data_IF_193593520441
#
_entry.id   IF_193593520441
#
_cell.length_a   1.000
_cell.length_b   1.000
_cell.length_c   1.000
_cell.angle_alpha   90.00
_cell.angle_beta   90.00
_cell.angle_gamma   90.00
#
_symmetry.space_group_name_H-M   'P 1'
#
loop_
_entity.id
_entity.type
_entity.pdbx_description
1 polymer ?
#
# COMPACT_ATOMS: atom_id res chain seq x y z
N UNK A 1 -27.98 39.06 -7.36
CA UNK A 1 -27.70 37.92 -6.94
C UNK A 1 -27.26 36.99 -7.62
N UNK A 2 -28.11 36.97 -8.87
CA UNK A 2 -28.05 35.72 -9.40
C UNK A 2 -26.90 35.26 -9.69
N UNK A 3 -25.50 35.59 -10.21
CA UNK A 3 -24.45 35.80 -10.74
C UNK A 3 -23.46 34.41 -10.38
N UNK A 4 -24.04 34.45 -9.13
CA UNK A 4 -23.44 32.89 -8.19
C UNK A 4 -23.97 32.12 -8.71
N UNK A 5 -25.03 31.66 -8.43
CA UNK A 5 -25.82 30.75 -8.77
C UNK A 5 -25.21 29.85 -10.04
N UNK A 6 -25.65 30.48 -11.03
CA UNK A 6 -25.33 30.19 -12.49
C UNK A 6 -24.10 29.58 -12.74
N UNK A 7 -22.97 30.67 -11.90
CA UNK A 7 -21.65 29.67 -12.20
C UNK A 7 -21.49 28.52 -11.34
N UNK A 8 -21.94 28.37 -10.00
CA UNK A 8 -21.98 26.82 -9.14
C UNK A 8 -23.02 25.91 -10.09
N UNK A 9 -24.01 26.12 -10.60
CA UNK A 9 -24.63 25.19 -11.84
C UNK A 9 -23.55 24.84 -12.92
N UNK A 10 -23.48 26.07 -13.61
CA UNK A 10 -22.54 25.79 -14.40
C UNK A 10 -20.80 25.00 -14.73
N UNK A 11 -20.34 24.80 -13.29
CA UNK A 11 -19.23 24.50 -12.95
C UNK A 11 -20.04 23.08 -12.28
N UNK A 12 -20.96 22.74 -11.90
CA UNK A 12 -21.30 21.38 -11.86
C UNK A 12 -21.49 20.82 -12.83
N UNK A 13 -22.51 21.07 -13.90
CA UNK A 13 -22.61 20.98 -14.81
C UNK A 13 -21.63 20.27 -15.82
N UNK A 14 -20.56 20.96 -15.62
CA UNK A 14 -19.29 21.05 -16.77
C UNK A 14 -17.95 19.61 -16.25
N UNK A 15 -18.54 19.29 -14.61
CA UNK A 15 -18.11 18.02 -14.58
C UNK A 15 -17.71 17.96 -13.07
N UNK A 16 -17.20 19.33 -12.63
CA UNK A 16 -16.87 19.26 -11.41
C UNK A 16 -17.80 19.01 -9.83
N UNK A 17 -16.99 17.88 -9.15
CA UNK A 17 -17.89 17.88 -7.84
C UNK A 17 -18.22 18.83 -7.10
N UNK A 18 -19.14 18.48 -6.80
CA UNK A 18 -19.69 18.96 -5.26
C UNK A 18 -19.25 20.65 -4.35
N UNK A 19 -18.29 19.07 -3.99
CA UNK A 19 -16.97 19.46 -2.73
C UNK A 19 -16.03 20.98 -3.84
N UNK A 20 -15.21 20.30 -4.88
CA UNK A 20 -14.32 21.23 -5.41
C UNK A 20 -15.22 22.42 -5.70
N UNK A 21 -16.07 22.55 -6.31
CA UNK A 21 -17.29 23.70 -6.32
C UNK A 21 -17.38 24.46 -4.99
N UNK A 22 -17.41 23.73 -4.07
CA UNK A 22 -17.65 24.23 -2.47
C UNK A 22 -16.29 25.01 -2.41
N UNK A 23 -15.29 24.37 -2.64
CA UNK A 23 -13.71 25.30 -1.87
C UNK A 23 -14.03 26.23 -2.95
N UNK A 24 -13.72 26.12 -4.13
CA UNK A 24 -13.97 27.67 -5.44
C UNK A 24 -14.31 28.56 -4.26
N UNK A 25 -15.98 28.64 -4.21
CA UNK A 25 -16.36 29.58 -3.32
C UNK A 25 -16.46 29.48 -1.87
N UNK A 26 -15.56 29.18 -1.32
CA UNK A 26 -15.60 29.12 0.16
C UNK A 26 -16.21 28.75 0.73
N UNK A 27 -17.12 27.96 0.48
CA UNK A 27 -18.55 27.75 1.07
C UNK A 27 -17.93 25.70 1.43
N UNK A 28 -19.00 25.10 2.28
CA UNK A 28 -19.07 23.47 2.36
C UNK A 28 -19.71 22.70 1.44
N UNK A 29 -19.50 21.55 1.53
CA UNK A 29 -20.45 20.66 0.34
C UNK A 29 -21.93 20.87 0.92
N UNK A 30 -21.67 20.55 2.25
CA UNK A 30 -23.37 20.68 3.18
C UNK A 30 -23.76 21.79 2.84
N UNK A 31 -23.38 23.00 2.72
CA UNK A 31 -24.19 24.17 2.57
C UNK A 31 -24.14 24.24 1.14
N UNK A 32 -23.50 23.78 0.23
CA UNK A 32 -23.98 23.62 -1.18
C UNK A 32 -25.25 23.00 -1.49
N UNK A 33 -25.22 21.55 -0.87
CA UNK A 33 -26.31 20.27 -1.13
C UNK A 33 -27.65 21.32 -0.75
N UNK A 34 -27.74 21.66 0.36
CA UNK A 34 -29.26 22.11 0.94
C UNK A 34 -29.16 23.51 0.03
N UNK A 35 -28.51 24.16 -0.71
CA UNK A 35 -29.16 25.42 -1.63
C UNK A 35 -29.07 24.40 -3.02
N UNK A 36 -29.00 23.59 -3.13
CA UNK A 36 -29.62 22.20 -4.69
C UNK A 36 -30.62 22.19 -4.29
N UNK A 37 -31.06 21.67 -2.96
CA UNK A 37 -32.38 21.02 -2.86
C UNK A 37 -33.34 22.35 -2.97
N UNK A 38 -33.03 23.80 -2.22
CA UNK A 38 -33.97 24.94 -2.56
C UNK A 38 -34.52 24.74 -3.44
N UNK A 39 -33.02 24.44 -4.84
CA UNK A 39 -32.85 25.18 -6.20
C UNK A 39 -34.09 24.43 -7.09
N UNK A 40 -34.22 23.16 -6.35
CA UNK A 40 -34.62 21.95 -7.20
C UNK A 40 -33.81 21.31 -8.11
N UNK A 41 -32.29 21.56 -8.00
CA UNK A 41 -31.21 21.03 -8.86
C UNK A 41 -31.21 19.30 -8.85
N UNK A 42 -31.47 18.54 -9.18
CA UNK A 42 -31.22 16.97 -8.81
C UNK A 42 -29.75 16.58 -8.94
N UNK A 43 -29.37 16.35 -7.85
CA UNK A 43 -27.89 15.78 -7.89
C UNK A 43 -27.18 15.24 -8.82
N UNK A 44 -26.59 14.79 -9.11
CA UNK A 44 -25.62 14.31 -9.82
C UNK A 44 -25.76 12.58 -9.13
N UNK A 45 -25.76 11.34 -9.60
CA UNK A 45 -25.74 9.95 -9.19
C UNK A 45 -24.42 9.89 -8.82
N UNK A 46 -24.88 8.32 -7.64
CA UNK A 46 -22.90 8.25 -7.04
C UNK A 46 -22.10 7.79 -8.17
N UNK A 47 -22.51 7.07 -9.75
CA UNK A 47 -22.03 6.68 -10.80
C UNK A 47 -20.90 8.08 -11.03
N UNK A 48 -21.89 9.35 -11.62
CA UNK A 48 -20.94 10.39 -12.03
C UNK A 48 -19.96 11.26 -10.77
N UNK A 49 -20.07 10.72 -9.60
CA UNK A 49 -19.10 11.33 -8.66
C UNK A 49 -17.86 10.10 -8.82
N UNK A 50 -18.21 9.06 -8.44
CA UNK A 50 -17.41 8.14 -8.72
C UNK A 50 -16.44 8.09 -10.20
N UNK A 51 -16.58 8.67 -11.17
CA UNK A 51 -16.08 8.62 -12.25
C UNK A 51 -14.77 10.09 -12.02
N UNK A 52 -15.33 11.06 -10.87
CA UNK A 52 -14.21 11.74 -10.51
C UNK A 52 -13.19 11.51 -9.78
N UNK A 53 -13.64 10.26 -8.47
CA UNK A 53 -12.69 10.09 -7.82
C UNK A 53 -11.49 8.73 -7.89
N UNK A 54 -11.84 8.57 -9.10
CA UNK A 54 -10.90 7.61 -10.15
C UNK A 54 -9.73 8.56 -10.15
N UNK A 55 -8.55 9.06 -9.68
CA UNK A 55 -7.35 9.68 -9.66
C UNK A 55 -6.52 9.42 -10.33
N UNK A 56 -6.47 10.01 -11.50
CA UNK A 56 -5.48 9.53 -12.47
C UNK A 56 -4.42 8.75 -11.76
N UNK A 57 -3.46 9.66 -10.51
CA UNK A 57 -2.48 9.06 -9.70
C UNK A 57 -2.35 8.02 -9.51
N UNK A 58 -3.20 7.30 -8.81
CA UNK A 58 -3.77 6.02 -8.24
C UNK A 58 -3.65 5.10 -9.55
N UNK A 59 -2.34 5.17 -10.63
CA UNK A 59 -2.62 3.86 -11.35
C UNK A 59 -1.63 3.03 -10.92
N UNK A 60 -2.40 1.65 -11.34
CA UNK A 60 -1.99 0.26 -10.30
C UNK A 60 -0.65 -0.33 -11.39
N UNK A 61 0.51 0.39 -11.05
CA UNK A 61 1.65 -0.11 -11.51
C UNK A 61 2.36 -1.44 -11.65
N UNK A 62 1.13 -2.14 -12.02
CA UNK A 62 1.49 -3.61 -11.51
C UNK A 62 1.64 -4.04 -10.53
N UNK A 63 1.99 -5.43 -10.49
CA UNK A 63 2.66 -6.17 -9.48
C UNK A 63 4.19 -5.93 -9.53
N UNK A 64 4.92 -5.55 -8.38
CA UNK A 64 6.75 -5.81 -8.64
C UNK A 64 6.67 -6.75 -9.13
N UNK A 65 7.63 -6.29 -10.22
CA UNK A 65 8.01 -8.08 -11.26
C UNK A 65 8.49 -9.02 -10.06
N UNK A 66 8.33 -10.24 -10.60
CA UNK A 66 8.21 -11.49 -9.06
C UNK A 66 9.74 -11.94 -9.76
N UNK A 67 10.28 -12.54 -8.91
CA UNK A 67 11.27 -13.40 -8.99
C UNK A 67 11.20 -14.59 -9.92
N UNK A 68 11.43 -14.40 -11.00
CA UNK A 68 11.61 -15.94 -11.68
C UNK A 68 11.51 -17.13 -10.53
N UNK A 69 11.13 -18.12 -10.89
CA UNK A 69 11.21 -19.66 -10.53
C UNK A 69 12.99 -20.01 -10.77
N UNK A 70 13.40 -19.67 -12.11
CA UNK A 70 15.13 -19.84 -11.89
C UNK A 70 16.10 -18.95 -11.35
N UNK A 71 15.56 -17.75 -11.03
CA UNK A 71 16.39 -16.82 -10.00
C UNK A 71 16.12 -17.08 -8.77
N UNK A 72 14.60 -18.08 -8.14
CA UNK A 72 14.72 -18.22 -6.79
C UNK A 72 15.40 -19.71 -6.85
N UNK A 73 15.36 -20.18 -7.65
CA UNK A 73 16.07 -21.84 -7.78
C UNK A 73 17.88 -21.23 -7.19
N UNK A 74 17.99 -20.40 -8.34
CA UNK A 74 19.97 -20.02 -8.05
C UNK A 74 20.29 -19.77 -6.67
N UNK A 75 19.53 -18.65 -6.29
CA UNK A 75 19.54 -17.78 -4.94
C UNK A 75 19.50 -19.27 -3.94
N UNK A 76 18.63 -19.76 -3.84
CA UNK A 76 18.51 -21.31 -3.01
C UNK A 76 19.55 -21.90 -3.00
N UNK A 77 20.18 -22.51 -4.16
CA UNK A 77 21.10 -22.73 -4.39
C UNK A 77 22.84 -22.37 -3.89
N UNK A 78 22.59 -21.25 -4.38
CA UNK A 78 24.30 -19.86 -3.51
C UNK A 78 24.09 -20.07 -1.98
N UNK A 79 22.69 -19.98 -1.43
CA UNK A 79 22.31 -20.17 -0.27
C UNK A 79 22.82 -21.43 0.17
N UNK A 80 22.48 -23.04 0.12
CA UNK A 80 23.02 -23.77 0.22
C UNK A 80 24.58 -24.48 0.23
N UNK A 81 24.86 -23.81 -0.75
CA UNK A 81 26.69 -23.78 -1.12
C UNK A 81 27.27 -23.04 0.01
N UNK A 82 26.58 -22.06 0.18
CA UNK A 82 27.23 -20.98 1.64
C UNK A 82 26.99 -21.22 3.32
N UNK A 83 26.59 -22.80 3.01
CA UNK A 83 25.88 -23.30 4.54
C UNK A 83 27.31 -22.96 5.49
N UNK A 84 28.38 -23.18 5.07
CA UNK A 84 29.29 -22.95 6.33
C UNK A 84 29.02 -21.39 6.99
N UNK A 85 29.72 -20.42 5.93
CA UNK A 85 29.40 -19.07 6.47
C UNK A 85 28.15 -18.79 6.70
N UNK A 86 27.28 -19.21 5.73
CA UNK A 86 25.64 -19.22 6.96
C UNK A 86 25.51 -19.24 8.17
N UNK A 87 25.85 -20.44 8.37
CA UNK A 87 26.47 -21.11 10.08
C UNK A 87 27.00 -20.55 10.99
N UNK A 88 28.17 -19.69 10.76
CA UNK A 88 29.10 -18.69 11.49
C UNK A 88 28.39 -17.69 11.51
N UNK A 89 27.88 -17.36 10.30
CA UNK A 89 26.94 -15.37 10.84
C UNK A 89 25.90 -15.59 11.58
N UNK A 90 24.90 -16.84 11.37
CA UNK A 90 24.04 -16.92 12.11
C UNK A 90 24.40 -17.36 13.64
N UNK A 91 25.91 -18.19 14.20
CA UNK A 91 26.04 -18.27 15.36
C UNK A 91 26.59 -16.82 15.91
N UNK A 92 26.92 -16.10 14.97
CA UNK A 92 27.94 -15.27 15.78
C UNK A 92 27.09 -13.67 15.91
N UNK A 93 25.94 -13.71 15.04
CA UNK A 93 24.88 -12.48 15.42
C UNK A 93 24.01 -12.24 14.85
N UNK A 94 24.23 -13.05 13.28
CA UNK A 94 23.31 -12.20 12.22
C UNK A 94 22.03 -12.69 12.18
N UNK A 95 20.93 -11.53 11.85
CA UNK A 95 19.55 -12.55 12.54
C UNK A 95 19.41 -13.01 10.73
N UNK A 96 18.29 -14.14 10.97
CA UNK A 96 18.02 -15.09 9.58
C UNK A 96 16.64 -13.78 8.53
N UNK A 97 16.96 -12.72 9.23
CA UNK A 97 15.93 -11.79 7.99
C UNK A 97 16.92 -10.96 7.84
N UNK A 98 18.53 -10.73 8.02
CA UNK A 98 19.87 -10.35 7.12
C UNK A 98 20.41 -11.39 6.28
N UNK A 99 20.21 -12.56 6.70
CA UNK A 99 21.11 -13.59 5.74
C UNK A 99 19.57 -13.76 4.81
N UNK A 100 18.41 -13.81 5.03
CA UNK A 100 17.37 -13.87 3.66
C UNK A 100 17.28 -12.48 2.71
N UNK A 101 17.93 -11.57 3.04
CA UNK A 101 18.04 -10.43 2.61
C UNK A 101 19.67 -10.41 1.34
N UNK A 102 20.63 -10.93 2.02
CA UNK A 102 21.91 -11.30 1.43
C UNK A 102 21.87 -12.12 0.17
N UNK A 103 20.95 -13.20 0.59
CA UNK A 103 21.16 -14.41 0.03
C UNK A 103 19.72 -14.73 -0.68
N UNK A 104 19.05 -13.18 -1.14
CA UNK A 104 17.56 -13.16 -1.38
C UNK A 104 16.82 -14.38 -1.34
N UNK A 105 16.85 -14.82 -0.49
CA UNK A 105 15.89 -16.33 -0.25
C UNK A 105 14.78 -15.37 1.18
N UNK A 106 14.16 -16.09 1.45
CA UNK A 106 12.63 -15.95 2.43
C UNK A 106 13.12 -16.35 3.68
N UNK A 107 12.94 -15.24 4.60
CA UNK A 107 12.85 -15.98 6.03
C UNK A 107 12.59 -17.21 6.63
N UNK A 108 11.37 -17.13 6.02
CA UNK A 108 11.45 -18.79 6.34
C UNK A 108 11.66 -19.56 5.84
N UNK A 109 12.28 -20.00 4.69
CA UNK A 109 13.51 -20.62 3.89
C UNK A 109 14.55 -21.06 4.87
N UNK A 110 15.51 -19.32 5.57
CA UNK A 110 17.07 -19.69 6.24
C UNK A 110 16.38 -20.50 7.17
N UNK A 111 15.30 -20.03 8.23
CA UNK A 111 14.95 -20.88 9.52
C UNK A 111 14.28 -21.84 9.34
N UNK A 112 13.86 -22.90 8.12
CA UNK A 112 13.80 -24.19 7.77
C UNK A 112 15.22 -25.02 7.35
N UNK A 113 16.03 -24.37 6.97
CA UNK A 113 17.48 -24.37 6.15
C UNK A 113 18.38 -24.73 7.66
N UNK A 114 18.36 -23.92 8.62
CA UNK A 114 19.29 -23.82 10.26
C UNK A 114 18.76 -24.85 10.73
N UNK A 115 17.38 -25.45 11.06
CA UNK A 115 16.55 -26.08 11.82
C UNK A 115 16.89 -27.75 10.93
N UNK A 116 17.20 -28.09 9.44
CA UNK A 116 17.56 -28.94 9.21
C UNK A 116 19.07 -29.25 9.44
N UNK A 117 20.04 -27.95 9.31
CA UNK A 117 21.62 -28.38 9.36
C UNK A 117 21.98 -28.38 10.68
N UNK A 118 20.70 -28.37 11.95
CA UNK A 118 20.87 -28.87 13.22
C UNK A 118 21.44 -27.57 14.34
N UNK A 119 21.17 -26.20 13.46
CA UNK A 119 21.44 -25.23 14.21
C UNK A 119 20.15 -24.79 14.94
N UNK A 120 20.42 -24.56 16.16
CA UNK A 120 19.50 -24.10 17.42
C UNK A 120 18.75 -22.91 17.14
N UNK A 121 17.42 -22.28 16.76
CA UNK A 121 16.63 -20.94 16.73
C UNK A 121 17.24 -20.78 17.88
N UNK A 122 17.92 -19.21 18.05
CA UNK A 122 18.25 -18.04 18.87
C UNK A 122 16.72 -18.11 19.73
N UNK A 123 16.78 -18.92 21.19
CA UNK A 123 15.40 -18.57 22.04
C UNK A 123 15.23 -16.94 21.55
N UNK A 124 14.47 -16.16 20.88
CA UNK A 124 14.10 -15.01 21.56
C UNK A 124 13.43 -14.94 23.18
N UNK A 125 14.20 -14.12 23.80
CA UNK A 125 13.83 -13.96 25.13
C UNK A 125 12.15 -13.88 25.20
N UNK A 126 11.46 -14.87 26.51
CA UNK A 126 10.26 -14.86 26.44
C UNK A 126 9.95 -13.28 26.65
N UNK A 127 9.08 -12.64 25.43
CA UNK A 127 8.45 -11.59 25.81
C UNK A 127 7.84 -11.65 27.28
N UNK A 128 9.13 -11.04 27.83
CA UNK A 128 8.88 -10.53 29.22
C UNK A 128 7.75 -9.20 29.34
N UNK A 129 6.51 -9.17 28.66
CA UNK A 129 5.55 -7.79 29.07
C UNK A 129 4.78 -7.91 30.67
N UNK A 130 5.92 -7.93 31.54
CA UNK A 130 5.22 -7.26 32.79
C UNK A 130 5.44 -6.33 33.14
N UNK A 131 4.73 -4.94 32.73
CA UNK A 131 4.23 -4.10 33.38
C UNK A 131 3.16 -3.14 33.04
#
# INVERSE_FOLDING_TARGET
>A
MLKQRELVLRRYRDGVPLSRVAEEFGVTAGWLGRRFDEWGETRRGLIAALMYRRSPARVFRGRADRRTTAEVREARAEFVAARESVEARYRSGASAAALAREFRVSPTYVAERLAEWGVPRRDGAPSSYIN
#
